data_IF_403815540101
#
_entry.id   IF_403815540101
#
_cell.length_a   1.000
_cell.length_b   1.000
_cell.length_c   1.000
_cell.angle_alpha   90.00
_cell.angle_beta   90.00
_cell.angle_gamma   90.00
#
_symmetry.space_group_name_H-M   'P 1'
#
loop_
_entity.id
_entity.type
_entity.pdbx_description
1 polymer ?
#
# COMPACT_ATOMS: atom_id res chain seq x y z
N UNK A 1 4.18 15.06 -7.35
CA UNK A 1 4.02 15.60 -6.04
C UNK A 1 5.45 16.12 -5.44
N UNK A 2 5.30 16.83 -4.63
CA UNK A 2 6.45 18.06 -4.24
C UNK A 2 6.90 16.84 -3.38
N UNK A 3 8.00 16.66 -3.22
CA UNK A 3 8.85 16.27 -2.30
C UNK A 3 8.25 16.82 -1.22
N UNK A 4 7.96 15.74 0.23
CA UNK A 4 7.91 16.16 1.43
C UNK A 4 8.53 17.28 2.23
N UNK A 5 7.88 18.55 2.46
CA UNK A 5 9.23 19.75 2.71
C UNK A 5 8.76 19.93 3.87
N UNK A 6 10.04 19.66 4.56
CA UNK A 6 10.20 20.42 5.88
C UNK A 6 9.49 21.97 6.18
N UNK A 7 8.54 21.81 7.47
CA UNK A 7 8.07 23.07 7.58
C UNK A 7 8.36 23.37 9.57
N UNK A 8 8.35 24.38 9.66
CA UNK A 8 9.01 25.04 10.86
C UNK A 8 7.70 25.35 11.24
N UNK A 9 7.49 24.94 12.08
CA UNK A 9 6.21 25.86 13.57
C UNK A 9 7.04 26.60 14.80
N UNK A 10 7.01 27.79 13.92
CA UNK A 10 6.94 29.30 15.00
C UNK A 10 5.55 29.91 15.98
N UNK A 11 6.17 30.28 17.32
CA UNK A 11 4.72 30.63 18.02
C UNK A 11 4.91 31.51 18.50
N UNK A 12 3.97 32.54 18.90
CA UNK A 12 4.33 33.80 19.55
C UNK A 12 2.76 34.12 20.35
N UNK A 13 3.39 34.19 21.87
CA UNK A 13 1.81 34.27 22.56
C UNK A 13 2.26 36.17 22.87
N UNK A 14 0.79 36.49 23.27
CA UNK A 14 0.39 37.80 23.37
C UNK A 14 -0.52 37.96 24.08
N UNK A 15 -0.71 39.45 25.20
CA UNK A 15 -1.74 39.49 25.29
C UNK A 15 -3.19 39.36 24.82
N UNK A 16 -4.42 38.38 25.43
CA UNK A 16 -5.54 38.08 24.61
C UNK A 16 -6.08 37.09 24.47
N UNK A 17 -7.22 36.93 24.01
CA UNK A 17 -7.62 34.99 24.13
C UNK A 17 -7.77 34.31 22.39
N UNK A 18 -6.89 35.16 21.25
CA UNK A 18 -7.36 34.40 20.30
C UNK A 18 -6.53 33.88 19.85
N UNK A 19 -6.31 32.68 19.15
CA UNK A 19 -5.62 31.35 18.54
C UNK A 19 -5.63 31.67 16.71
N UNK A 20 -4.83 32.00 16.29
CA UNK A 20 -4.19 32.30 14.60
C UNK A 20 -3.38 30.96 14.52
N UNK A 21 -3.48 30.14 13.13
CA UNK A 21 -2.73 29.63 12.48
C UNK A 21 -2.79 30.31 11.38
N UNK A 22 -1.21 30.23 10.71
CA UNK A 22 -0.98 31.18 9.46
C UNK A 22 -0.07 30.26 9.00
N UNK A 23 -0.04 30.25 7.27
CA UNK A 23 1.04 29.52 6.35
C UNK A 23 0.06 28.12 5.86
N UNK A 24 -1.27 27.62 6.07
CA UNK A 24 -2.22 27.03 5.79
C UNK A 24 -3.18 27.39 5.25
N UNK A 25 -4.28 26.74 4.34
CA UNK A 25 -5.69 27.05 4.32
C UNK A 25 -6.36 28.00 5.34
N UNK A 26 -6.66 28.95 5.06
CA UNK A 26 -8.20 29.23 6.21
C UNK A 26 -8.95 28.17 7.07
N UNK A 27 -9.47 27.23 6.32
CA UNK A 27 -10.43 26.16 6.39
C UNK A 27 -9.79 24.88 7.36
N UNK A 28 -8.65 24.76 6.85
CA UNK A 28 -7.47 23.67 7.73
C UNK A 28 -7.16 24.28 8.95
N UNK A 29 -6.83 25.48 9.02
CA UNK A 29 -6.74 26.16 10.43
C UNK A 29 -7.40 26.55 11.77
N UNK A 30 -8.64 26.72 10.47
CA UNK A 30 -10.03 26.37 12.09
C UNK A 30 -10.24 25.59 12.74
N UNK A 31 -10.00 24.27 11.58
CA UNK A 31 -10.07 22.41 11.86
C UNK A 31 -9.32 22.61 12.76
N UNK A 32 -7.81 22.82 12.29
CA UNK A 32 -6.48 21.97 13.12
C UNK A 32 -6.43 22.91 14.44
N UNK A 33 -6.99 24.30 14.78
CA UNK A 33 -7.10 24.83 16.07
C UNK A 33 -8.58 24.07 17.09
N UNK A 34 -9.25 23.85 16.43
CA UNK A 34 -10.17 23.12 17.03
C UNK A 34 -10.24 22.09 18.19
N UNK A 35 -9.20 20.97 17.00
CA UNK A 35 -8.63 19.14 17.38
C UNK A 35 -7.66 19.62 18.46
N UNK A 36 -6.59 20.92 17.95
CA UNK A 36 -5.45 20.71 19.22
C UNK A 36 -6.07 21.15 20.52
N UNK A 37 -7.14 22.75 20.64
CA UNK A 37 -7.74 22.56 21.56
C UNK A 37 -8.20 21.80 22.59
N UNK A 38 -9.29 20.58 21.97
CA UNK A 38 -9.74 19.93 22.40
C UNK A 38 -8.97 18.71 23.03
N UNK A 39 -7.78 18.16 22.15
CA UNK A 39 -6.88 17.29 22.81
C UNK A 39 -6.09 17.73 23.83
N UNK A 40 -5.29 18.88 23.96
CA UNK A 40 -5.09 19.60 25.18
C UNK A 40 -5.98 19.39 25.86
N UNK A 41 -7.69 19.96 26.13
CA UNK A 41 -8.36 19.92 27.25
C UNK A 41 -8.02 18.08 27.79
N UNK A 42 -8.46 17.43 26.84
CA UNK A 42 -8.70 15.79 27.38
C UNK A 42 -8.27 15.32 27.49
N UNK A 43 -6.44 16.09 27.41
CA UNK A 43 -5.31 15.43 28.38
C UNK A 43 -5.08 15.86 29.46
N UNK A 44 -6.11 16.45 29.98
CA UNK A 44 -5.98 17.32 31.31
C UNK A 44 -4.91 18.51 31.64
N UNK A 45 -4.80 19.31 30.29
CA UNK A 45 -4.30 20.42 30.02
C UNK A 45 -5.14 22.13 29.73
N UNK A 46 -5.13 22.68 30.50
CA UNK A 46 -5.88 24.38 30.68
C UNK A 46 -5.64 24.88 29.36
N UNK A 47 -6.22 25.52 28.55
CA UNK A 47 -5.98 25.99 27.43
C UNK A 47 -5.30 27.13 27.79
N UNK A 48 -4.32 27.98 27.46
CA UNK A 48 -3.31 29.40 27.73
C UNK A 48 -4.78 29.93 27.56
N UNK A 49 -4.87 31.08 28.50
CA UNK A 49 -5.83 32.40 28.64
C UNK A 49 -4.45 33.75 27.78
N UNK A 50 -4.42 33.38 26.68
CA UNK A 50 -3.46 34.09 26.19
C UNK A 50 -3.79 33.99 24.75
N UNK A 51 -3.66 35.14 23.76
CA UNK A 51 -3.29 35.14 22.33
C UNK A 51 -2.66 34.32 22.13
N UNK A 52 -2.81 33.14 21.02
CA UNK A 52 -1.10 32.56 20.77
C UNK A 52 -1.13 32.53 18.96
N UNK A 53 -0.61 32.93 17.89
CA UNK A 53 -0.21 33.00 16.67
C UNK A 53 0.60 31.95 16.16
N UNK A 54 0.45 31.24 15.73
CA UNK A 54 1.05 30.01 15.21
C UNK A 54 1.39 30.34 13.68
N UNK A 55 3.14 30.10 13.45
CA UNK A 55 3.13 30.27 11.68
C UNK A 55 3.95 29.06 11.02
N UNK A 56 3.41 28.53 10.00
CA UNK A 56 3.89 27.76 9.26
C UNK A 56 4.76 28.02 8.32
N UNK A 57 6.27 27.88 8.31
CA UNK A 57 7.38 28.36 7.59
C UNK A 57 8.14 27.05 6.66
N UNK A 58 8.07 27.27 5.56
CA UNK A 58 7.43 27.79 4.31
C UNK A 58 6.15 28.29 4.50
N UNK A 59 5.25 29.11 3.99
CA UNK A 59 3.53 29.22 3.99
C UNK A 59 3.78 28.83 2.39
N UNK A 60 2.29 28.21 2.86
CA UNK A 60 1.66 28.05 1.28
C UNK A 60 0.24 27.54 1.83
N UNK A 61 -0.73 28.70 0.96
CA UNK A 61 -2.14 28.69 1.69
C UNK A 61 -3.16 27.40 0.83
N UNK A 62 -2.20 26.50 0.11
CA UNK A 62 -2.94 25.37 -0.48
C UNK A 62 -2.76 23.92 0.52
N UNK A 63 -1.79 24.14 1.25
CA UNK A 63 -1.35 23.07 2.58
C UNK A 63 -2.85 22.64 3.17
N UNK A 64 -3.49 21.97 3.34
CA UNK A 64 -4.82 20.90 3.66
C UNK A 64 -4.68 19.86 4.56
N UNK A 65 -2.46 19.93 4.81
CA UNK A 65 -2.54 18.56 5.90
C UNK A 65 -3.03 18.90 7.10
N UNK A 66 -3.48 17.45 7.91
CA UNK A 66 -3.75 17.56 9.18
C UNK A 66 -2.17 16.98 10.09
N UNK A 67 -1.19 16.78 9.36
CA UNK A 67 0.04 16.30 10.27
C UNK A 67 0.69 17.50 11.16
N UNK A 68 0.45 18.68 10.72
CA UNK A 68 0.62 20.12 11.87
C UNK A 68 0.11 19.53 13.35
N UNK A 69 -1.37 19.07 13.46
CA UNK A 69 -1.64 19.44 14.58
C UNK A 69 -0.45 18.59 15.83
N UNK A 70 -0.01 18.12 15.92
CA UNK A 70 1.05 17.31 16.56
C UNK A 70 2.32 18.36 17.12
N UNK A 71 2.73 18.82 15.72
CA UNK A 71 4.11 19.82 16.04
C UNK A 71 3.56 21.13 17.00
N UNK A 72 2.03 22.05 16.39
CA UNK A 72 1.58 23.05 16.82
C UNK A 72 0.68 22.55 18.43
N UNK A 73 0.82 21.73 18.91
CA UNK A 73 0.60 21.14 20.19
C UNK A 73 1.34 20.59 20.62
N UNK A 74 2.30 20.69 20.30
CA UNK A 74 4.08 20.08 21.15
C UNK A 74 4.31 21.91 21.40
N UNK A 75 4.47 22.96 20.49
CA UNK A 75 5.19 24.13 20.68
C UNK A 75 3.70 24.73 21.47
N UNK A 76 2.54 24.85 21.44
CA UNK A 76 1.88 24.77 22.66
C UNK A 76 1.88 24.50 23.66
N UNK A 77 2.30 23.40 24.07
CA UNK A 77 2.88 22.61 25.44
C UNK A 77 4.20 23.34 25.97
N UNK A 78 5.18 23.25 25.20
CA UNK A 78 6.03 24.04 25.69
C UNK A 78 6.41 25.47 25.93
N UNK A 79 5.56 26.67 25.29
CA UNK A 79 5.39 27.96 25.13
C UNK A 79 4.85 28.16 26.86
N UNK A 80 3.56 26.96 27.44
CA UNK A 80 2.99 27.23 28.51
C UNK A 80 3.62 26.72 29.66
N UNK A 81 5.09 26.44 29.31
CA UNK A 81 5.87 25.74 30.48
C UNK A 81 5.23 24.04 31.11
N UNK A 82 4.66 23.34 30.45
CA UNK A 82 4.12 22.22 30.27
C UNK A 82 4.69 21.01 29.99
N UNK A 83 5.97 21.07 28.76
CA UNK A 83 6.79 20.66 28.57
C UNK A 83 8.20 21.29 28.50
N UNK A 84 9.47 20.81 28.84
CA UNK A 84 10.49 21.50 28.89
C UNK A 84 10.48 21.77 27.14
N UNK A 85 10.74 23.37 26.73
CA UNK A 85 11.65 23.68 25.73
C UNK A 85 12.48 23.26 24.61
N UNK A 86 13.63 22.76 25.93
CA UNK A 86 15.02 21.60 25.59
C UNK A 86 14.58 20.38 25.24
N UNK A 87 13.38 20.36 25.17
CA UNK A 87 13.11 18.67 24.90
C UNK A 87 13.00 18.38 23.59
N UNK A 88 12.43 19.61 22.86
CA UNK A 88 12.07 19.92 21.27
C UNK A 88 13.30 20.23 20.80
N UNK A 89 14.08 20.24 21.05
CA UNK A 89 15.39 20.15 19.99
C UNK A 89 15.85 19.34 19.39
N UNK A 90 16.15 19.31 18.28
CA UNK A 90 16.92 18.07 17.04
C UNK A 90 15.54 16.55 17.10
N UNK A 91 14.56 17.64 17.13
CA UNK A 91 12.94 16.45 16.93
C UNK A 91 12.17 17.14 15.90
N UNK A 92 11.62 16.18 14.90
CA UNK A 92 10.65 16.45 14.51
C UNK A 92 9.46 15.88 14.85
N UNK A 93 8.33 16.36 14.27
CA UNK A 93 6.79 15.84 15.06
C UNK A 93 5.70 16.12 13.67
N UNK A 94 5.09 14.83 13.21
CA UNK A 94 4.06 14.71 12.23
C UNK A 94 2.56 13.85 12.85
N UNK A 95 1.80 14.13 12.92
CA UNK A 95 -0.12 13.79 13.24
C UNK A 95 -1.02 14.64 13.27
N UNK A 96 -2.10 13.81 12.93
CA UNK A 96 -3.14 14.45 13.32
C UNK A 96 -3.87 13.77 14.14
N UNK A 97 -4.50 15.18 15.62
CA UNK A 97 -5.06 15.08 16.53
C UNK A 97 -6.42 14.62 16.57
N UNK A 98 -6.63 13.26 17.01
CA UNK A 98 -8.39 12.94 17.38
C UNK A 98 -8.73 14.18 18.43
N UNK A 99 -9.71 14.80 18.76
CA UNK A 99 -10.49 15.60 20.02
C UNK A 99 -10.12 14.86 21.38
N UNK A 100 -10.18 13.35 21.41
CA UNK A 100 -9.78 13.16 22.50
C UNK A 100 -8.17 12.81 22.74
N UNK A 101 -7.45 13.23 22.10
CA UNK A 101 -6.11 13.34 22.13
C UNK A 101 -5.19 12.20 21.35
N UNK A 102 -6.00 11.24 20.76
CA UNK A 102 -5.33 10.14 20.78
C UNK A 102 -4.90 10.70 19.02
N UNK A 103 -3.22 9.90 18.41
CA UNK A 103 -2.78 10.30 17.22
C UNK A 103 -2.81 9.73 16.08
N UNK A 104 -3.38 10.24 15.10
CA UNK A 104 -3.71 9.64 14.02
C UNK A 104 -2.88 9.79 12.80
N UNK A 105 -2.83 8.72 11.90
CA UNK A 105 -2.10 9.08 11.10
C UNK A 105 -3.33 10.42 9.70
N UNK A 106 -1.59 11.27 9.13
CA UNK A 106 -2.64 12.47 8.62
C UNK A 106 -2.56 11.88 7.00
N UNK A 107 -3.16 12.34 6.05
CA UNK A 107 -3.10 12.19 4.55
C UNK A 107 -2.17 12.02 3.76
N UNK A 108 -1.83 11.15 3.05
CA UNK A 108 -0.96 9.66 2.39
C UNK A 108 0.11 10.76 1.36
N UNK A 109 0.49 11.99 1.56
CA UNK A 109 1.55 12.25 0.65
C UNK A 109 2.87 12.12 1.39
N UNK A 110 2.92 11.64 2.58
CA UNK A 110 3.80 11.94 2.65
C UNK A 110 4.17 10.33 3.26
N UNK A 111 3.80 9.62 3.00
CA UNK A 111 4.27 7.89 3.13
C UNK A 111 4.94 7.12 1.98
N UNK A 112 5.07 8.29 0.94
CA UNK A 112 6.22 7.38 -0.06
C UNK A 112 6.84 7.40 -0.06
N UNK A 113 7.87 8.49 1.04
CA UNK A 113 9.43 9.00 1.37
C UNK A 113 9.85 8.74 2.35
N UNK A 114 9.34 8.19 3.45
CA UNK A 114 9.80 8.39 4.62
C UNK A 114 11.09 8.29 5.11
N UNK A 115 11.63 7.32 4.19
CA UNK A 115 13.23 7.12 4.17
C UNK A 115 14.15 8.26 4.13
N UNK A 116 13.59 9.05 2.54
CA UNK A 116 14.43 9.66 1.74
C UNK A 116 13.92 11.15 2.82
N UNK A 117 13.00 11.16 2.98
CA UNK A 117 12.49 12.32 3.85
C UNK A 117 13.31 12.86 5.69
N UNK A 118 13.37 11.27 5.92
CA UNK A 118 14.31 11.07 7.37
C UNK A 118 15.49 11.24 6.97
N UNK A 119 16.71 11.04 6.05
CA UNK A 119 17.62 10.77 5.18
C UNK A 119 18.10 13.00 5.16
N UNK A 120 16.57 13.60 4.50
CA UNK A 120 16.82 14.91 4.35
C UNK A 120 17.20 15.57 5.74
N UNK A 121 16.47 15.45 6.84
CA UNK A 121 16.05 15.66 7.90
C UNK A 121 17.35 15.44 9.10
N UNK A 122 17.64 14.06 8.88
CA UNK A 122 19.24 13.94 9.45
C UNK A 122 20.43 14.96 8.64
N UNK A 123 20.29 14.99 7.38
CA UNK A 123 21.58 15.71 7.07
C UNK A 123 21.16 17.05 7.06
N UNK A 124 20.58 17.43 6.66
CA UNK A 124 19.92 19.36 6.34
C UNK A 124 19.62 19.71 7.60
N UNK A 125 19.54 19.26 8.47
CA UNK A 125 18.64 19.86 9.66
C UNK A 125 19.15 19.21 11.33
N UNK A 126 19.89 18.44 10.78
CA UNK A 126 20.36 17.98 11.96
C UNK A 126 19.60 17.47 13.00
N UNK A 127 18.01 16.64 12.68
CA UNK A 127 17.33 16.37 13.32
C UNK A 127 17.74 14.46 13.32
N UNK A 128 17.42 14.37 14.96
CA UNK A 128 17.85 12.75 15.23
C UNK A 128 16.24 11.95 15.48
N UNK A 129 15.27 12.18 15.51
CA UNK A 129 14.37 12.15 16.37
C UNK A 129 12.72 12.60 15.49
N UNK A 130 11.99 11.25 15.31
CA UNK A 130 10.49 11.92 14.95
C UNK A 130 9.62 11.72 15.71
N UNK A 131 8.96 11.86 16.13
CA UNK A 131 7.86 11.52 16.80
C UNK A 131 6.49 11.81 15.90
N UNK A 132 5.78 10.15 15.65
CA UNK A 132 4.43 10.34 14.98
C UNK A 132 3.67 8.93 15.35
N UNK A 133 2.72 8.70 14.92
CA UNK A 133 1.59 8.15 15.19
C UNK A 133 1.92 6.51 15.32
N UNK A 134 1.18 5.46 16.11
CA UNK A 134 2.26 4.37 16.19
C UNK A 134 1.89 3.56 14.91
N UNK A 135 1.23 3.77 13.77
CA UNK A 135 1.06 3.32 12.70
C UNK A 135 2.49 2.96 12.07
N UNK A 136 3.52 4.07 12.27
CA UNK A 136 4.77 3.35 11.89
C UNK A 136 5.13 2.74 12.33
N UNK A 137 5.27 2.68 13.47
CA UNK A 137 5.75 1.44 14.29
C UNK A 137 7.01 0.21 13.23
N UNK A 138 7.97 -0.36 13.49
CA UNK A 138 8.46 -0.75 12.69
C UNK A 138 9.37 -0.57 11.56
N UNK A 139 8.65 0.99 11.03
CA UNK A 139 9.85 1.17 10.04
C UNK A 139 11.17 1.84 10.16
N UNK A 140 11.99 1.62 9.13
CA UNK A 140 13.18 1.75 9.08
C UNK A 140 13.21 3.60 8.48
N UNK A 141 13.90 4.19 9.38
CA UNK A 141 14.08 5.44 9.17
C UNK A 141 15.72 6.01 9.31
N UNK A 142 16.19 6.72 8.60
CA UNK A 142 17.53 7.07 8.61
C UNK A 142 17.74 8.18 9.99
N UNK A 143 16.63 8.60 10.88
CA UNK A 143 16.55 9.28 12.19
C UNK A 143 15.68 8.22 13.00
N UNK A 144 15.76 8.47 14.15
CA UNK A 144 15.30 7.52 15.18
C UNK A 144 13.53 7.83 15.58
N UNK A 145 13.07 6.56 14.83
CA UNK A 145 11.12 6.96 14.92
C UNK A 145 10.87 6.72 16.13
N UNK A 146 10.18 7.40 16.87
CA UNK A 146 9.40 7.13 17.83
C UNK A 146 7.58 7.06 17.72
N UNK A 147 6.99 6.27 17.92
CA UNK A 147 5.86 5.89 17.55
C UNK A 147 4.91 5.89 19.06
N UNK A 148 4.08 6.88 19.13
CA UNK A 148 2.55 7.04 19.81
C UNK A 148 1.45 6.74 19.53
N UNK A 149 0.52 6.40 20.49
CA UNK A 149 -0.98 6.68 20.39
C UNK A 149 -1.77 7.24 20.63
N UNK A 150 -0.94 8.26 21.27
CA UNK A 150 -1.69 9.43 22.09
C UNK A 150 -1.21 10.66 22.16
N UNK A 151 -0.97 11.84 22.73
CA UNK A 151 -1.28 12.34 23.15
C UNK A 151 -0.29 13.02 24.62
N UNK A 152 -0.87 12.00 25.38
CA UNK A 152 -0.50 12.32 26.94
C UNK A 152 0.86 11.08 26.97
N UNK A 153 1.24 9.97 25.90
CA UNK A 153 2.70 9.63 26.02
C UNK A 153 3.08 10.38 25.30
N UNK A 154 3.49 10.88 24.45
CA UNK A 154 4.37 12.02 24.19
C UNK A 154 4.71 13.12 25.29
N UNK A 155 3.51 13.56 25.53
CA UNK A 155 3.98 14.64 26.76
C UNK A 155 4.58 14.08 27.91
N UNK A 156 4.31 12.71 28.17
CA UNK A 156 4.96 12.32 29.21
C UNK A 156 6.44 11.92 29.10
N UNK A 157 7.13 11.41 27.49
CA UNK A 157 7.90 11.12 26.93
C UNK A 157 8.64 12.58 27.24
N UNK A 158 8.25 13.51 26.52
CA UNK A 158 9.29 15.07 26.68
C UNK A 158 9.30 15.54 28.19
N UNK A 159 8.35 14.75 28.76
CA UNK A 159 8.54 15.32 30.27
C UNK A 159 9.88 14.49 31.27
N UNK A 160 9.87 13.40 30.41
CA UNK A 160 11.34 12.44 31.34
C UNK A 160 12.46 12.88 31.08
N UNK A 161 13.12 13.43 31.92
CA UNK A 161 14.47 14.10 32.26
C UNK A 161 15.24 12.92 31.90
N UNK A 162 15.11 11.77 31.41
CA UNK A 162 16.52 10.84 30.95
C UNK A 162 17.22 11.61 30.37
N UNK A 163 18.27 12.09 30.13
CA UNK A 163 19.29 12.91 28.95
C UNK A 163 20.06 11.86 28.23
N UNK A 164 19.84 10.42 28.56
CA UNK A 164 20.51 9.30 27.61
C UNK A 164 19.23 9.59 26.64
N UNK A 165 19.42 9.72 25.62
CA UNK A 165 19.06 9.63 24.65
C UNK A 165 18.88 8.17 23.64
N UNK A 166 20.08 7.36 24.41
CA UNK A 166 20.24 6.32 23.81
C UNK A 166 19.20 5.11 24.69
N UNK A 167 18.78 5.53 25.89
CA UNK A 167 18.12 4.00 26.68
C UNK A 167 16.73 3.38 26.18
N UNK A 168 16.36 4.18 25.29
CA UNK A 168 14.81 3.91 24.96
C UNK A 168 14.91 2.45 24.09
N UNK A 169 15.46 1.63 24.22
CA UNK A 169 15.41 0.56 23.74
C UNK A 169 13.84 -0.40 24.36
N UNK A 170 13.02 -0.18 24.02
CA UNK A 170 12.17 -1.32 24.31
C UNK A 170 12.54 -2.74 24.73
N UNK A 171 12.60 -2.68 26.24
CA UNK A 171 12.50 -3.93 26.84
C UNK A 171 11.77 -4.72 26.48
N UNK A 172 11.90 -5.66 25.28
CA UNK A 172 11.59 -6.68 24.79
C UNK A 172 13.32 -7.35 24.50
N UNK A 173 13.28 -8.01 25.14
CA UNK A 173 14.44 -9.28 25.48
C UNK A 173 14.80 -9.17 24.04
N UNK A 174 16.25 -8.68 23.76
CA UNK A 174 16.79 -8.62 22.13
C UNK A 174 18.03 -9.90 23.17
N UNK A 175 17.84 -10.77 23.71
CA UNK A 175 18.80 -12.02 23.56
C UNK A 175 18.33 -13.18 22.16
N UNK A 176 18.82 -12.61 21.19
CA UNK A 176 19.11 -13.26 20.25
C UNK A 176 19.38 -12.51 19.17
N UNK A 177 20.06 -12.37 18.37
CA UNK A 177 20.50 -11.60 17.01
C UNK A 177 20.51 -13.29 16.80
N UNK A 178 20.14 -14.29 16.58
CA UNK A 178 20.15 -15.22 15.84
C UNK A 178 19.16 -14.68 14.65
N UNK A 179 19.67 -14.29 13.41
CA UNK A 179 19.13 -14.76 12.03
C UNK A 179 18.75 -15.43 12.35
N UNK A 180 16.76 -15.00 12.82
CA UNK A 180 15.50 -16.06 12.43
C UNK A 180 15.87 -15.62 11.07
N UNK A 181 15.84 -16.89 10.61
CA UNK A 181 15.03 -17.82 8.99
C UNK A 181 14.09 -17.53 9.73
N UNK A 182 13.35 -16.53 8.90
CA UNK A 182 11.81 -15.92 8.98
C UNK A 182 11.40 -16.75 7.47
N UNK A 183 10.70 -17.64 8.06
CA UNK A 183 9.88 -18.65 6.72
C UNK A 183 9.42 -17.53 5.95
N UNK A 184 10.67 -17.90 4.41
CA UNK A 184 9.70 -16.93 3.24
C UNK A 184 8.36 -17.32 3.31
N UNK A 185 7.74 -17.99 4.16
CA UNK A 185 6.43 -18.59 3.79
C UNK A 185 5.90 -18.49 4.87
N UNK A 186 4.37 -17.51 5.17
CA UNK A 186 3.57 -18.18 6.55
C UNK A 186 2.71 -18.98 6.42
N UNK A 187 2.83 -19.62 7.28
CA UNK A 187 1.70 -21.47 7.52
C UNK A 187 0.55 -20.98 7.59
N UNK A 188 -0.18 -19.90 7.76
CA UNK A 188 -1.90 -19.92 8.56
C UNK A 188 -2.45 -19.95 8.20
N UNK A 189 -2.67 -19.56 6.45
CA UNK A 189 -3.93 -19.51 5.93
C UNK A 189 -3.30 -19.85 4.29
N UNK A 190 -2.35 -20.56 3.94
CA UNK A 190 -2.02 -21.05 2.71
C UNK A 190 -3.22 -22.00 2.09
N UNK A 191 -3.05 -21.62 0.98
CA UNK A 191 -4.07 -22.20 -0.27
C UNK A 191 -3.07 -23.03 -1.04
N UNK A 192 -2.56 -24.94 -0.83
CA UNK A 192 -1.83 -24.87 -1.51
C UNK A 192 -2.67 -26.27 -2.97
N UNK A 193 -1.76 -26.51 -3.55
CA UNK A 193 -1.97 -27.64 -5.05
C UNK A 193 -2.90 -28.89 -4.36
N UNK A 194 -2.94 -29.01 -3.24
CA UNK A 194 -4.06 -30.66 -2.48
C UNK A 194 -5.25 -29.93 -2.90
N UNK A 195 -5.74 -28.86 -2.81
CA UNK A 195 -7.10 -27.73 -2.82
C UNK A 195 -7.29 -27.68 -4.66
N UNK A 196 -6.60 -28.12 -5.33
CA UNK A 196 -6.56 -28.46 -6.59
C UNK A 196 -5.91 -29.97 -7.20
N UNK A 197 -7.17 -30.64 -7.37
CA UNK A 197 -6.73 -31.91 -7.96
C UNK A 197 -6.96 -31.74 -9.42
N UNK A 198 -5.73 -32.60 -9.96
CA UNK A 198 -5.46 -32.88 -11.30
C UNK A 198 -4.71 -31.69 -11.99
N UNK A 199 -5.26 -31.19 -12.71
CA UNK A 199 -4.98 -29.59 -14.02
C UNK A 199 -2.68 -29.74 -13.40
N UNK A 200 -2.42 -30.57 -13.96
CA UNK A 200 -0.49 -30.45 -13.58
C UNK A 200 -0.25 -29.13 -14.25
N UNK A 201 -1.36 -28.65 -15.75
CA UNK A 201 -1.00 -27.99 -16.62
C UNK A 201 -0.66 -26.49 -15.76
N UNK A 202 -2.02 -26.53 -14.41
CA UNK A 202 -2.47 -24.81 -14.01
C UNK A 202 -1.60 -25.14 -13.06
N UNK A 203 -1.25 -26.17 -12.46
CA UNK A 203 -0.06 -25.93 -11.56
C UNK A 203 1.76 -25.70 -11.76
N UNK A 204 1.71 -26.26 -12.60
CA UNK A 204 3.02 -25.59 -13.31
C UNK A 204 2.94 -24.23 -13.91
N UNK A 205 1.83 -24.15 -14.46
CA UNK A 205 1.77 -22.17 -14.90
C UNK A 205 1.48 -21.38 -13.64
N UNK A 206 0.92 -21.77 -12.40
CA UNK A 206 0.92 -21.19 -11.30
C UNK A 206 2.74 -21.13 -10.70
N UNK A 207 3.14 -22.12 -11.00
CA UNK A 207 4.52 -22.01 -10.61
C UNK A 207 5.58 -20.73 -11.30
N UNK A 208 5.03 -20.83 -12.68
CA UNK A 208 6.03 -19.83 -13.61
C UNK A 208 5.64 -18.24 -12.83
N UNK A 209 3.85 -18.30 -13.15
CA UNK A 209 3.59 -16.88 -13.18
C UNK A 209 3.99 -16.56 -11.84
N UNK A 210 4.23 -17.08 -10.68
CA UNK A 210 4.31 -17.04 -9.27
C UNK A 210 6.12 -16.57 -9.21
N UNK A 211 7.21 -17.18 -10.04
CA UNK A 211 8.45 -16.87 -9.96
C UNK A 211 8.53 -15.81 -10.93
N UNK A 212 8.06 -15.77 -11.90
CA UNK A 212 8.54 -14.43 -13.07
C UNK A 212 7.37 -13.46 -12.48
N UNK A 213 6.65 -13.18 -11.89
CA UNK A 213 5.64 -12.35 -11.87
C UNK A 213 4.75 -11.90 -13.09
N UNK A 214 4.38 -13.00 -13.32
CA UNK A 214 3.53 -13.18 -15.12
C UNK A 214 2.41 -12.80 -14.74
N UNK A 215 1.25 -11.97 -15.49
CA UNK A 215 0.02 -11.55 -15.65
C UNK A 215 -0.70 -13.09 -16.06
N UNK A 216 -1.76 -13.29 -15.68
CA UNK A 216 -2.50 -14.60 -15.99
C UNK A 216 -3.88 -14.39 -16.65
N UNK A 217 -4.67 -14.87 -17.23
CA UNK A 217 -5.87 -15.23 -17.95
C UNK A 217 -6.11 -16.08 -17.64
N UNK A 218 -7.26 -16.80 -17.27
CA UNK A 218 -7.66 -17.98 -16.56
C UNK A 218 -9.67 -18.30 -17.33
N UNK A 219 -9.41 -19.02 -18.05
CA UNK A 219 -10.70 -19.34 -18.92
C UNK A 219 -11.26 -20.68 -18.73
N UNK A 220 -12.67 -21.12 -18.02
CA UNK A 220 -12.64 -22.06 -17.61
C UNK A 220 -14.34 -22.10 -16.99
N UNK A 221 -15.26 -23.44 -17.22
CA UNK A 221 -16.64 -23.24 -16.95
C UNK A 221 -16.64 -22.78 -15.07
N UNK A 222 -17.75 -22.78 -14.52
CA UNK A 222 -17.69 -22.89 -13.23
C UNK A 222 -16.97 -23.51 -12.06
N UNK A 223 -16.23 -23.69 -11.45
CA UNK A 223 -16.24 -24.78 -10.73
C UNK A 223 -14.32 -25.74 -10.98
N UNK A 224 -14.20 -24.56 -12.36
CA UNK A 224 -12.73 -25.43 -12.69
C UNK A 224 -11.59 -25.54 -11.85
N UNK A 225 -12.16 -24.79 -10.19
CA UNK A 225 -10.60 -24.38 -9.29
C UNK A 225 -9.65 -22.94 -10.00
N UNK A 226 -10.40 -21.90 -11.00
CA UNK A 226 -9.64 -20.59 -11.37
C UNK A 226 -9.41 -20.30 -10.24
N UNK A 227 -10.55 -19.75 -9.27
CA UNK A 227 -9.93 -18.99 -7.78
C UNK A 227 -8.85 -19.72 -6.41
N UNK A 228 -9.15 -20.87 -6.81
CA UNK A 228 -8.15 -21.52 -6.21
C UNK A 228 -6.81 -21.50 -6.29
N UNK A 229 -6.77 -21.80 -7.75
CA UNK A 229 -5.33 -21.67 -8.68
C UNK A 229 -4.83 -20.35 -8.39
N UNK A 230 -5.37 -19.12 -8.38
CA UNK A 230 -5.13 -17.60 -8.20
C UNK A 230 -4.91 -17.53 -6.35
N UNK A 231 -5.47 -18.16 -5.65
CA UNK A 231 -5.18 -18.29 -4.15
C UNK A 231 -3.50 -19.13 -4.01
N UNK A 232 -3.56 -19.71 -4.64
CA UNK A 232 -2.23 -20.84 -4.87
C UNK A 232 -0.95 -20.10 -5.49
N UNK A 233 -1.35 -19.18 -6.58
CA UNK A 233 -0.09 -18.85 -6.98
C UNK A 233 0.12 -17.34 -5.72
N UNK A 234 -1.09 -16.40 -5.19
CA UNK A 234 -0.42 -15.69 -4.22
C UNK A 234 0.11 -16.31 -3.21
N UNK A 235 0.18 -17.82 -2.93
CA UNK A 235 0.71 -18.35 -1.41
C UNK A 235 2.10 -18.81 -1.65
N UNK A 236 2.46 -18.75 -3.10
CA UNK A 236 3.50 -19.22 -3.95
C UNK A 236 4.70 -17.64 -3.37
N UNK A 237 3.98 -16.77 -3.47
CA UNK A 237 5.02 -15.35 -3.57
C UNK A 237 5.26 -15.51 -2.15
N UNK A 238 7.06 -14.82 -2.19
CA UNK A 238 7.82 -14.57 -1.38
C UNK A 238 7.13 -13.62 -0.67
N UNK A 239 7.67 -13.16 0.94
CA UNK A 239 7.15 -12.77 1.94
C UNK A 239 8.15 -11.15 0.76
N UNK A 240 7.09 -9.85 1.59
CA UNK A 240 7.63 -8.58 1.07
C UNK A 240 9.27 -8.49 1.45
N UNK A 241 10.27 -8.12 0.88
CA UNK A 241 11.43 -7.19 1.53
C UNK A 241 10.94 -6.00 2.40
N UNK A 242 11.64 -5.57 3.26
CA UNK A 242 11.50 -4.34 4.39
C UNK A 242 10.88 -3.05 3.23
N UNK A 243 11.52 -2.92 2.01
CA UNK A 243 11.57 -1.73 1.47
C UNK A 243 9.93 -1.89 0.34
N UNK A 244 10.11 -3.38 -0.35
CA UNK A 244 8.40 -3.80 -0.55
C UNK A 244 7.65 -3.40 0.07
N UNK A 245 7.62 -4.23 1.56
CA UNK A 245 6.24 -3.57 2.32
C UNK A 245 6.53 -2.19 3.05
N UNK A 246 7.03 -1.35 2.66
CA UNK A 246 7.09 0.28 3.18
C UNK A 246 6.38 0.77 2.56
N UNK A 247 7.21 0.18 0.95
CA UNK A 247 6.24 0.72 -0.32
C UNK A 247 4.78 0.82 -0.53
N UNK A 248 4.20 -0.53 -0.15
CA UNK A 248 3.04 -1.01 -0.15
C UNK A 248 2.11 -0.30 0.96
N UNK A 249 2.85 -0.40 2.40
CA UNK A 249 2.55 0.24 3.67
C UNK A 249 1.67 1.90 3.05
N UNK A 250 2.76 2.41 2.69
CA UNK A 250 2.25 3.50 2.33
C UNK A 250 1.49 3.70 1.31
N UNK A 251 1.49 3.23 0.07
CA UNK A 251 0.14 2.97 -0.49
C UNK A 251 -1.14 2.92 0.39
N UNK A 252 -1.08 1.93 1.09
CA UNK A 252 -2.59 1.81 1.90
C UNK A 252 -2.98 2.69 2.93
N UNK A 253 -1.64 3.15 3.30
CA UNK A 253 -2.11 4.13 4.49
C UNK A 253 -2.51 5.84 3.82
N UNK A 254 -2.29 5.82 2.43
CA UNK A 254 -2.56 7.04 1.29
C UNK A 254 -4.15 6.90 0.85
N UNK A 255 -4.81 5.03 1.34
CA UNK A 255 -6.24 5.18 1.57
C UNK A 255 -7.12 4.74 2.45
N UNK A 256 -5.81 5.08 3.82
CA UNK A 256 -6.48 5.13 5.33
C UNK A 256 -6.46 3.42 6.11
N UNK A 257 -6.12 2.84 5.47
CA UNK A 257 -5.98 1.97 5.47
C UNK A 257 -4.53 1.14 6.31
N UNK A 258 -4.95 0.27 7.17
CA UNK A 258 -3.67 -0.65 7.24
C UNK A 258 -2.73 -1.72 6.92
N UNK A 259 -1.67 -2.11 6.43
CA UNK A 259 -1.22 -3.46 5.91
C UNK A 259 -0.61 -3.86 7.61
N UNK A 260 -0.90 -5.32 7.94
CA UNK A 260 -0.38 -5.62 9.01
C UNK A 260 1.09 -5.54 9.29
N UNK A 261 1.64 -4.91 10.56
CA UNK A 261 3.13 -5.07 10.45
C UNK A 261 3.66 -6.27 10.55
N UNK A 262 2.27 -7.13 11.59
CA UNK A 262 3.15 -8.55 11.62
C UNK A 262 3.43 -9.46 10.85
N UNK A 263 2.88 -9.34 9.28
CA UNK A 263 2.49 -10.10 8.09
C UNK A 263 3.39 -8.98 7.02
N UNK A 264 4.57 -9.30 6.74
CA UNK A 264 4.94 -9.27 5.49
C UNK A 264 4.81 -9.85 4.10
N UNK A 265 3.32 -10.20 4.28
CA UNK A 265 2.72 -11.08 3.22
C UNK A 265 2.41 -9.97 2.09
N UNK A 266 2.65 -10.66 0.61
CA UNK A 266 1.77 -9.91 -0.39
C UNK A 266 0.47 -9.55 -0.26
N UNK A 267 0.09 -8.18 -0.45
CA UNK A 267 -1.50 -7.55 -0.39
C UNK A 267 -2.27 -8.67 -1.49
N UNK A 268 -3.55 -9.10 -1.07
CA UNK A 268 -4.40 -9.37 -1.69
C UNK A 268 -5.65 -8.68 -2.04
N UNK A 269 -6.09 -8.28 -3.42
CA UNK A 269 -7.00 -7.93 -3.95
C UNK A 269 -7.87 -8.29 -4.60
N UNK A 270 -9.07 -8.65 -4.19
CA UNK A 270 -10.19 -8.97 -5.33
C UNK A 270 -11.85 -8.28 -5.18
N UNK A 271 -11.19 -7.13 -6.29
CA UNK A 271 -12.57 -6.01 -5.98
C UNK A 271 -14.05 -6.91 -6.77
N UNK A 272 -15.12 -6.80 -6.61
CA UNK A 272 -15.77 -7.20 -7.11
C UNK A 272 -15.98 -6.95 -8.14
N UNK A 273 -17.03 -7.68 -9.21
CA UNK A 273 -17.37 -6.87 -10.40
C UNK A 273 -18.35 -5.48 -10.83
N UNK A 274 -18.38 -5.52 -10.02
CA UNK A 274 -19.37 -4.13 -9.71
C UNK A 274 -18.78 -2.79 -9.94
N UNK A 275 -17.70 -3.28 -9.40
CA UNK A 275 -16.36 -2.02 -9.09
C UNK A 275 -15.86 -1.54 -10.20
N UNK A 276 -16.27 0.49 -10.11
CA UNK A 276 -16.18 1.44 -11.38
C UNK A 276 -14.82 0.96 -11.40
N UNK A 277 -14.76 2.00 -12.55
CA UNK A 277 -12.95 2.87 -12.91
C UNK A 277 -12.51 3.24 -11.80
N UNK A 278 -12.89 4.29 -10.85
CA UNK A 278 -12.38 5.01 -10.05
C UNK A 278 -12.02 3.94 -8.77
N UNK A 279 -12.92 2.98 -8.26
CA UNK A 279 -12.87 2.07 -7.41
C UNK A 279 -11.48 0.85 -7.61
N UNK A 280 -10.90 0.54 -9.16
CA UNK A 280 -9.99 -0.15 -9.58
C UNK A 280 -8.66 0.62 -9.90
N UNK A 281 -8.81 1.83 -10.35
CA UNK A 281 -7.81 2.43 -10.72
C UNK A 281 -7.43 3.78 -9.43
N UNK A 282 -8.22 3.93 -9.00
CA UNK A 282 -8.30 5.47 -8.07
C UNK A 282 -8.94 6.52 -8.17
N UNK A 283 -8.92 7.67 -7.39
CA UNK A 283 -9.79 8.92 -7.68
C UNK A 283 -8.98 9.95 -6.95
N UNK A 284 -9.49 11.07 -7.42
CA UNK A 284 -9.15 12.37 -7.02
C UNK A 284 -9.87 12.77 -5.83
N UNK A 285 -10.04 13.10 -4.85
CA UNK A 285 -10.78 13.42 -3.89
C UNK A 285 -10.80 14.79 -3.43
N UNK A 286 -11.46 15.90 -3.47
CA UNK A 286 -11.47 17.41 -2.90
C UNK A 286 -11.70 17.27 -1.61
N UNK A 287 -12.73 16.12 -1.11
CA UNK A 287 -13.09 15.78 0.15
C UNK A 287 -11.80 15.80 1.46
N UNK A 288 -11.81 16.61 1.97
CA UNK A 288 -10.74 16.05 3.65
C UNK A 288 -9.26 16.37 3.19
N UNK A 289 -9.10 17.54 2.25
CA UNK A 289 -7.66 17.47 1.45
C UNK A 289 -6.63 15.94 1.49
N UNK A 290 -7.71 15.24 1.26
CA UNK A 290 -7.15 13.81 0.61
C UNK A 290 -6.41 13.79 -0.93
N UNK A 291 -6.30 14.59 -1.35
CA UNK A 291 -5.89 14.37 -2.79
C UNK A 291 -6.13 13.59 -3.99
N UNK A 292 -5.13 12.15 -4.09
CA UNK A 292 -5.63 10.97 -5.16
C UNK A 292 -5.63 10.01 -3.70
N UNK A 293 -6.78 9.16 -4.17
CA UNK A 293 -6.96 8.17 -3.49
C UNK A 293 -6.70 6.40 -4.28
N UNK A 294 -6.10 6.09 -4.14
CA UNK A 294 -5.69 4.64 -4.49
C UNK A 294 -6.50 3.62 -4.76
N UNK A 295 -6.85 3.70 -6.21
CA UNK A 295 -7.58 2.19 -6.67
C UNK A 295 -7.45 0.84 -5.85
N UNK A 296 -8.08 -0.21 -5.51
CA UNK A 296 -7.56 -1.59 -5.88
C UNK A 296 -6.16 -2.22 -6.52
N UNK A 297 -6.36 -1.92 -7.72
CA UNK A 297 -4.64 -1.64 -8.35
C UNK A 297 -3.69 -1.45 -7.25
N UNK A 298 -3.28 -0.11 -6.89
CA UNK A 298 -2.08 0.33 -6.31
C UNK A 298 -2.15 -0.08 -4.82
N UNK A 299 -3.24 -0.54 -4.38
CA UNK A 299 -3.84 -1.48 -3.10
C UNK A 299 -3.32 -2.57 -3.06
N UNK A 300 -3.17 -3.37 -4.13
CA UNK A 300 -2.14 -4.81 -4.94
C UNK A 300 -0.71 -4.61 -4.69
N UNK A 301 0.04 -3.36 -4.49
CA UNK A 301 0.99 -3.38 -5.43
C UNK A 301 1.93 -4.24 -4.28
N UNK A 302 3.11 -4.24 -5.02
CA UNK A 302 3.97 -5.92 -4.33
C UNK A 302 3.20 -7.17 -4.56
N UNK A 303 2.01 -7.49 -4.65
CA UNK A 303 1.14 -8.59 -4.35
C UNK A 303 0.44 -9.01 -5.78
N UNK A 304 -0.97 -9.17 -5.04
CA UNK A 304 -2.09 -10.07 -6.58
C UNK A 304 -2.66 -8.90 -6.14
N UNK A 305 -3.38 -8.80 -8.02
CA UNK A 305 -5.26 -8.37 -8.37
C UNK A 305 -5.87 -9.28 -8.61
N UNK A 306 -6.51 -10.02 -8.37
CA UNK A 306 -7.52 -11.33 -8.47
C UNK A 306 -8.81 -10.54 -9.17
N UNK A 307 -9.02 -10.22 -10.44
CA UNK A 307 -10.61 -10.03 -11.07
C UNK A 307 -11.13 -11.11 -11.63
N UNK A 308 -12.06 -11.67 -10.66
CA UNK A 308 -13.24 -12.96 -11.03
C UNK A 308 -14.55 -12.57 -11.77
N UNK A 309 -14.27 -13.32 -12.82
CA UNK A 309 -15.89 -12.87 -13.86
C UNK A 309 -14.99 -11.38 -14.55
N UNK A 310 -13.83 -11.39 -14.81
CA UNK A 310 -13.71 -10.37 -15.30
C UNK A 310 -14.13 -9.95 -16.68
N UNK A 311 -14.86 -10.90 -17.39
CA UNK A 311 -15.49 -9.90 -18.54
C UNK A 311 -17.16 -9.21 -18.22
N UNK A 312 -17.39 -9.34 -16.76
CA UNK A 312 -18.35 -8.98 -15.92
C UNK A 312 -17.89 -7.62 -15.65
N UNK A 313 -17.06 -7.16 -16.23
CA UNK A 313 -16.52 -5.99 -15.18
C UNK A 313 -17.06 -4.44 -16.31
N UNK A 314 -17.31 -3.66 -15.75
CA UNK A 314 -17.85 -2.58 -17.42
C UNK A 314 -16.88 -1.86 -17.74
N UNK A 315 -17.15 -1.67 -19.45
CA UNK A 315 -15.96 -1.57 -20.23
C UNK A 315 -15.09 -0.34 -20.21
N UNK A 316 -15.34 0.57 -19.31
CA UNK A 316 -14.30 1.80 -18.79
C UNK A 316 -13.68 1.31 -17.81
N UNK A 317 -13.89 0.38 -17.18
CA UNK A 317 -12.80 -0.45 -16.05
C UNK A 317 -12.06 -1.78 -16.67
N UNK A 318 -12.47 -2.15 -17.64
CA UNK A 318 -11.91 -3.13 -18.42
C UNK A 318 -10.54 -2.21 -19.10
N UNK A 319 -10.78 -1.44 -19.93
CA UNK A 319 -10.02 -0.51 -20.63
C UNK A 319 -9.37 0.48 -19.61
N UNK A 320 -9.38 0.67 -18.34
CA UNK A 320 -8.73 1.27 -17.52
C UNK A 320 -7.32 0.30 -16.98
N UNK A 321 -7.48 -1.07 -17.25
CA UNK A 321 -6.11 -1.69 -17.23
C UNK A 321 -5.38 -1.59 -17.89
N UNK A 322 -5.31 -1.20 -18.68
CA UNK A 322 -4.32 -1.21 -19.79
C UNK A 322 -3.36 -0.49 -19.57
N UNK A 323 -3.29 0.51 -19.10
CA UNK A 323 -1.78 1.54 -18.51
C UNK A 323 -1.44 0.42 -17.48
N UNK A 324 -1.83 0.21 -16.41
CA UNK A 324 -1.12 -0.60 -15.19
C UNK A 324 -1.16 -2.00 -15.98
N UNK A 325 -1.26 -2.57 -16.78
CA UNK A 325 -1.00 -3.74 -16.94
C UNK A 325 0.33 -3.60 -17.90
N UNK A 326 0.49 -2.19 -18.62
CA UNK A 326 1.75 -1.93 -19.57
C UNK A 326 3.21 -1.04 -18.50
N UNK A 327 2.77 -0.46 -18.08
CA UNK A 327 3.54 0.64 -16.93
C UNK A 327 3.42 0.36 -16.13
N UNK A 328 3.55 -0.45 -15.39
CA UNK A 328 3.09 -0.69 -13.68
C UNK A 328 2.31 0.53 -12.71
N UNK A 329 2.44 1.41 -13.28
CA UNK A 329 2.13 2.69 -13.10
C UNK A 329 0.37 3.49 -12.89
N UNK A 330 -0.20 4.12 -12.62
CA UNK A 330 -1.48 4.89 -12.45
C UNK A 330 -1.42 6.07 -12.31
N UNK A 331 -1.17 7.03 -13.63
CA UNK A 331 -1.06 8.38 -13.33
C UNK A 331 -2.95 8.97 -13.52
N UNK A 332 -2.78 9.68 -12.25
CA UNK A 332 -4.37 10.17 -11.98
C UNK A 332 -3.79 11.93 -12.45
N UNK A 333 -4.81 12.39 -13.45
CA UNK A 333 -4.26 13.99 -13.46
C UNK A 333 -5.94 14.66 -13.46
N UNK A 334 -5.79 15.81 -13.10
CA UNK A 334 -6.54 16.60 -12.68
C UNK A 334 -5.94 18.22 -12.81
N UNK A 335 -7.36 19.06 -12.46
CA UNK A 335 -6.78 20.54 -13.07
C UNK A 335 -6.25 21.09 -11.33
N UNK A 336 -6.02 20.55 -10.63
CA UNK A 336 -5.17 20.50 -8.93
C UNK A 336 -4.32 19.87 -9.20
N UNK A 337 -3.54 19.00 -9.90
CA UNK A 337 -2.13 18.34 -10.19
C UNK A 337 -2.53 16.63 -11.17
N UNK A 338 -1.00 16.84 -11.00
CA UNK A 338 -0.83 15.01 -11.51
C UNK A 338 -0.33 14.41 -10.33
N UNK A 339 -0.58 13.03 -10.53
CA UNK A 339 0.19 11.93 -9.42
C UNK A 339 0.08 10.81 -10.00
N UNK A 340 1.53 10.45 -9.93
CA UNK A 340 1.87 8.57 -10.20
C UNK A 340 1.53 8.05 -9.36
N UNK A 341 0.72 6.94 -9.01
CA UNK A 341 0.62 6.11 -8.53
C UNK A 341 1.27 4.68 -8.75
N UNK A 342 2.32 3.96 -7.77
CA UNK A 342 2.22 2.78 -8.21
C UNK A 342 1.59 1.35 -8.03
N UNK A 343 1.80 0.71 -9.31
CA UNK A 343 0.86 -0.23 -9.51
C UNK A 343 1.37 -2.12 -10.19
N UNK A 344 2.41 -2.32 -9.74
CA UNK A 344 3.27 -3.20 -9.77
C UNK A 344 2.62 -4.42 -8.92
N UNK A 345 1.19 -5.07 -9.06
CA UNK A 345 0.31 -5.95 -8.93
C UNK A 345 0.79 -7.10 -10.01
N UNK A 346 1.09 -8.51 -9.64
CA UNK A 346 0.90 -9.48 -10.02
C UNK A 346 -0.58 -9.69 -10.73
N UNK A 347 -1.46 -9.43 -12.24
CA UNK A 347 -2.66 -9.44 -12.43
C UNK A 347 -2.86 -11.07 -12.55
N UNK A 348 -4.29 -11.53 -12.29
CA UNK A 348 -4.81 -12.41 -12.51
C UNK A 348 -6.46 -12.50 -13.18
N UNK A 349 -6.81 -12.43 -14.23
CA UNK A 349 -8.03 -12.29 -14.81
C UNK A 349 -8.90 -13.81 -14.60
N UNK A 350 -9.72 -13.72 -14.35
CA UNK A 350 -10.75 -15.18 -14.41
C UNK A 350 -12.25 -14.95 -15.13
N UNK A 351 -12.16 -16.00 -16.12
CA UNK A 351 -13.33 -15.57 -17.10
C UNK A 351 -14.09 -17.02 -17.03
N UNK A 352 -15.60 -17.20 -17.63
CA UNK A 352 -16.08 -18.34 -18.22
C UNK A 352 -15.44 -18.12 -19.18
N UNK A 353 -16.13 -19.54 -19.97
CA UNK A 353 -16.10 -19.53 -21.44
C UNK A 353 -16.96 -18.38 -22.69
N UNK A 354 -18.05 -18.80 -21.72
CA UNK A 354 -19.30 -18.35 -22.37
C UNK A 354 -20.36 -17.32 -21.22
N UNK A 355 -21.59 -16.80 -21.84
CA UNK A 355 -22.08 -15.95 -20.84
C UNK A 355 -22.91 -17.02 -19.91
N UNK A 356 -23.49 -18.34 -20.35
CA UNK A 356 -24.44 -19.76 -19.58
C UNK A 356 -23.04 -20.35 -18.82
N UNK A 357 -21.63 -20.20 -19.19
CA UNK A 357 -20.42 -21.14 -18.31
C UNK A 357 -20.27 -22.25 -18.50
N UNK A 358 -21.27 -22.49 -19.83
CA UNK A 358 -21.08 -24.17 -20.03
C UNK A 358 -20.54 -24.67 -21.22
N UNK A 359 -19.88 -23.86 -21.64
CA UNK A 359 -19.18 -23.64 -23.34
C UNK A 359 -17.99 -24.60 -23.02
N UNK A 360 -17.67 -25.53 -23.32
CA UNK A 360 -16.52 -26.96 -23.16
C UNK A 360 -15.87 -27.17 -24.50
N UNK A 361 -16.20 -26.44 -25.76
CA UNK A 361 -15.85 -27.11 -26.85
C UNK A 361 -16.52 -27.98 -27.63
N UNK A 362 -17.68 -28.66 -27.19
CA UNK A 362 -18.05 -29.35 -27.52
C UNK A 362 -20.28 -28.69 -26.55
N UNK A 363 -21.00 -28.44 -27.64
CA UNK A 363 -21.87 -27.88 -27.48
C UNK A 363 -23.22 -28.67 -27.04
N UNK A 364 -22.85 -29.98 -26.05
CA UNK A 364 -23.69 -30.70 -25.32
C UNK A 364 -24.26 -29.84 -23.87
N UNK A 365 -23.71 -28.99 -23.97
CA UNK A 365 -24.58 -28.45 -22.63
C UNK A 365 -24.97 -27.13 -22.37
N UNK A 366 -23.86 -26.30 -23.81
CA UNK A 366 -24.35 -24.91 -23.56
C UNK A 366 -25.41 -24.43 -24.40
N UNK A 367 -26.08 -23.60 -23.81
CA UNK A 367 -27.32 -22.94 -24.88
C UNK A 367 -26.90 -21.62 -25.17
N UNK A 368 -26.05 -21.11 -25.58
CA UNK A 368 -25.04 -19.75 -25.74
C UNK A 368 -25.23 -20.22 -27.60
N UNK A 369 -25.82 -19.02 -28.26
CA UNK A 369 -24.68 -19.02 -29.94
C UNK A 369 -23.87 -18.82 -30.17
N UNK A 370 -23.52 -19.08 -31.32
CA UNK A 370 -21.49 -18.81 -31.49
C UNK A 370 -21.91 -17.09 -31.57
N UNK A 371 -22.58 -16.32 -31.76
CA UNK A 371 -22.34 -15.09 -31.96
C UNK A 371 -22.38 -14.44 -30.81
N UNK A 372 -23.32 -14.77 -29.47
CA UNK A 372 -22.96 -14.57 -27.99
C UNK A 372 -21.67 -14.82 -27.31
N UNK A 373 -21.00 -16.29 -27.75
CA UNK A 373 -19.96 -16.73 -26.96
C UNK A 373 -19.10 -15.36 -28.21
N UNK A 374 -18.38 -15.45 -29.21
CA UNK A 374 -18.03 -14.14 -29.78
C UNK A 374 -17.59 -12.85 -29.62
N UNK A 375 -19.32 -12.28 -28.84
CA UNK A 375 -19.41 -11.08 -28.38
C UNK A 375 -18.65 -11.36 -27.15
N UNK A 376 -19.19 -12.16 -25.97
CA UNK A 376 -19.15 -12.54 -24.80
C UNK A 376 -17.00 -12.14 -24.79
N UNK A 377 -16.27 -12.73 -25.44
CA UNK A 377 -14.91 -13.00 -25.65
C UNK A 377 -14.64 -11.65 -26.07
N UNK A 378 -14.94 -11.13 -26.98
CA UNK A 378 -14.85 -9.63 -27.49
C UNK A 378 -14.90 -8.44 -26.25
N UNK A 379 -15.68 -8.94 -24.95
CA UNK A 379 -15.51 -8.08 -23.92
C UNK A 379 -14.04 -7.53 -23.59
N UNK A 380 -13.07 -8.66 -23.39
CA UNK A 380 -11.45 -7.81 -23.49
C UNK A 380 -11.12 -7.74 -24.80
N UNK A 381 -10.26 -6.53 -24.70
CA UNK A 381 -10.24 -6.06 -25.93
C UNK A 381 -8.56 -6.56 -26.43
N UNK A 382 -8.68 -6.96 -27.58
CA UNK A 382 -7.19 -7.65 -27.90
C UNK A 382 -5.82 -6.74 -27.34
N UNK A 383 -5.92 -5.53 -27.33
CA UNK A 383 -4.52 -4.74 -26.77
C UNK A 383 -4.76 -5.13 -25.18
N UNK A 384 -5.51 -5.62 -24.69
CA UNK A 384 -5.77 -6.15 -22.69
C UNK A 384 -5.16 -7.38 -23.14
N UNK A 385 -5.55 -8.36 -24.00
CA UNK A 385 -4.91 -9.79 -23.94
C UNK A 385 -3.95 -9.42 -24.47
N UNK A 386 -2.90 -8.63 -25.33
CA UNK A 386 -2.06 -9.08 -25.74
C UNK A 386 -0.87 -8.28 -24.70
N UNK A 387 -1.19 -8.03 -23.40
CA UNK A 387 -0.51 -7.34 -22.24
C UNK A 387 -0.57 -8.69 -21.12
N UNK A 388 -1.37 -9.66 -21.29
CA UNK A 388 -0.81 -10.55 -20.26
C UNK A 388 -0.43 -11.55 -20.88
N UNK A 389 0.56 -11.90 -19.89
CA UNK A 389 1.84 -13.19 -20.72
C UNK A 389 1.53 -14.81 -20.64
N UNK A 390 0.69 -14.96 -19.71
CA UNK A 390 -0.31 -16.00 -19.54
C UNK A 390 -1.65 -16.56 -19.87
N UNK A 391 -1.90 -17.20 -20.50
CA UNK A 391 -3.64 -17.39 -21.42
C UNK A 391 -3.81 -18.87 -20.99
N UNK A 392 -4.52 -19.24 -19.98
CA UNK A 392 -4.86 -20.73 -19.35
C UNK A 392 -6.00 -21.00 -19.57
N UNK A 393 -6.40 -22.64 -20.30
CA UNK A 393 -7.51 -22.76 -20.29
C UNK A 393 -7.46 -24.01 -18.89
N UNK A 394 -8.32 -24.18 -18.18
CA UNK A 394 -9.04 -24.90 -17.17
C UNK A 394 -10.20 -25.62 -17.58
N UNK A 395 -10.43 -27.12 -16.92
CA UNK A 395 -11.61 -27.86 -17.02
C UNK A 395 -11.87 -28.32 -18.37
N UNK A 396 -10.87 -28.45 -19.13
CA UNK A 396 -10.95 -29.37 -20.57
C UNK A 396 -9.95 -30.18 -20.03
N UNK A 397 -10.46 -31.52 -20.59
CA UNK A 397 -9.55 -32.81 -20.43
C UNK A 397 -8.34 -32.46 -21.70
N UNK A 398 -7.34 -31.92 -21.00
CA UNK A 398 -6.24 -31.58 -21.59
C UNK A 398 -5.15 -32.40 -21.08
N UNK A 399 -5.59 -34.02 -20.66
CA UNK A 399 -4.82 -35.27 -20.54
C UNK A 399 -3.55 -35.45 -20.89
N UNK A 400 -3.02 -34.87 -21.92
CA UNK A 400 -2.12 -35.37 -22.61
C UNK A 400 -1.70 -34.39 -23.56
N UNK A 401 -0.29 -33.99 -23.11
CA UNK A 401 0.72 -32.78 -23.69
C UNK A 401 2.11 -32.65 -22.64
N UNK A 402 1.66 -32.62 -21.86
CA UNK A 402 2.94 -32.14 -20.62
C UNK A 402 3.30 -32.72 -19.51
N UNK A 403 4.35 -33.94 -19.95
CA UNK A 403 4.75 -34.40 -19.29
C UNK A 403 4.11 -34.79 -17.50
N UNK A 404 4.12 -36.00 -17.35
CA UNK A 404 3.26 -37.05 -16.10
C UNK A 404 3.57 -36.59 -14.74
N UNK A 405 4.75 -35.75 -14.77
CA UNK A 405 5.05 -35.15 -13.17
C UNK A 405 4.29 -33.75 -12.78
N UNK A 406 3.52 -33.83 -12.13
CA UNK A 406 3.19 -33.07 -11.36
C UNK A 406 3.70 -31.91 -10.16
N UNK A 407 3.73 -30.89 -10.18
CA UNK A 407 5.13 -30.32 -8.74
C UNK A 407 4.10 -30.60 -7.61
N UNK A 408 4.85 -31.11 -6.48
CA UNK A 408 4.42 -30.86 -5.14
C UNK A 408 4.98 -29.64 -4.85
N UNK A 409 4.27 -29.41 -3.61
CA UNK A 409 3.86 -27.61 -3.32
C UNK A 409 5.30 -27.54 -2.93
N UNK A 410 5.99 -28.30 -2.46
CA UNK A 410 7.52 -27.80 -1.60
C UNK A 410 8.27 -27.89 -2.89
N UNK A 411 8.26 -28.83 -4.06
CA UNK A 411 8.73 -28.35 -5.09
C UNK A 411 8.68 -26.72 -5.65
N UNK A 412 7.10 -26.44 -5.74
CA UNK A 412 7.04 -25.24 -6.49
C UNK A 412 7.48 -24.19 -5.36
N UNK A 413 7.65 -24.37 -4.56
CA UNK A 413 7.52 -23.08 -3.59
C UNK A 413 9.69 -22.93 -3.64
N UNK A 414 10.10 -24.44 -3.56
CA UNK A 414 11.68 -24.32 -3.89
C UNK A 414 12.02 -23.39 -5.31
N UNK A 415 11.49 -24.28 -6.64
CA UNK A 415 11.67 -23.15 -7.88
C UNK A 415 11.11 -21.74 -7.84
N UNK A 416 10.40 -21.19 -7.51
CA UNK A 416 10.03 -20.00 -6.73
C UNK A 416 11.04 -18.87 -6.55
N UNK A 417 11.50 -19.80 -5.00
CA UNK A 417 12.08 -19.09 -4.24
C UNK A 417 13.49 -19.01 -5.19
N UNK A 418 14.02 -19.74 -5.68
CA UNK A 418 15.39 -20.11 -6.54
C UNK A 418 15.36 -18.97 -7.82
N UNK A 419 14.34 -18.89 -8.74
CA UNK A 419 13.85 -17.85 -9.52
C UNK A 419 13.96 -16.48 -9.03
N UNK A 420 13.33 -16.46 -7.86
CA UNK A 420 13.60 -15.22 -7.18
C UNK A 420 14.59 -14.68 -6.81
N UNK A 421 14.71 -15.27 -6.14
CA UNK A 421 16.59 -15.27 -5.75
C UNK A 421 17.65 -14.62 -7.02
N UNK A 422 17.52 -15.97 -7.99
CA UNK A 422 18.40 -15.47 -9.17
C UNK A 422 17.83 -13.72 -9.97
N UNK A 423 16.60 -13.51 -9.92
CA UNK A 423 16.62 -12.33 -10.67
C UNK A 423 17.03 -10.94 -9.64
N UNK A 424 16.85 -11.38 -8.22
CA UNK A 424 17.13 -10.06 -7.07
C UNK A 424 19.27 -9.88 -7.12
N UNK A 425 19.64 -10.71 -8.11
CA UNK A 425 21.09 -11.06 -8.11
C UNK A 425 21.16 -10.49 -9.55
N UNK A 426 20.39 -10.11 -10.43
CA UNK A 426 20.15 -10.03 -11.79
C UNK A 426 19.12 -8.41 -12.39
N UNK A 427 19.61 -7.78 -11.72
CA UNK A 427 18.74 -6.30 -11.55
C UNK A 427 18.48 -6.07 -13.15
N UNK A 428 19.09 -6.57 -14.43
CA UNK A 428 18.94 -5.90 -15.58
C UNK A 428 18.03 -6.78 -16.20
N UNK A 429 17.77 -8.19 -15.50
CA UNK A 429 16.14 -8.67 -15.84
C UNK A 429 15.16 -8.44 -15.33
N UNK A 430 14.37 -7.65 -15.63
CA UNK A 430 13.10 -7.51 -15.34
C UNK A 430 11.75 -8.50 -14.62
N UNK A 431 11.71 -8.31 -13.54
CA UNK A 431 10.20 -9.84 -12.95
C UNK A 431 8.77 -9.34 -14.02
N UNK A 432 8.48 -8.10 -14.56
CA UNK A 432 7.11 -8.12 -15.37
C UNK A 432 7.39 -7.58 -16.97
N UNK A 433 8.61 -7.97 -17.59
CA UNK A 433 8.88 -7.89 -19.02
C UNK A 433 8.67 -9.34 -19.32
N UNK A 434 7.32 -9.18 -20.05
CA UNK A 434 7.00 -10.08 -21.21
C UNK A 434 7.01 -9.44 -22.32
N UNK A 435 7.48 -9.81 -23.55
CA UNK A 435 7.22 -9.19 -24.49
C UNK A 435 7.96 -10.61 -25.12
N UNK A 436 7.35 -10.26 -26.47
CA UNK A 436 8.04 -11.48 -27.44
C UNK A 436 9.33 -11.44 -27.95
N UNK A 437 10.31 -10.24 -27.73
CA UNK A 437 11.41 -10.65 -27.15
C UNK A 437 12.37 -11.39 -26.34
N UNK A 438 11.59 -12.23 -26.07
CA UNK A 438 12.64 -12.91 -24.78
C UNK A 438 12.35 -14.50 -25.68
N UNK A 439 11.88 -14.97 -26.78
CA UNK A 439 11.14 -15.35 -27.84
C UNK A 439 12.83 -16.13 -29.08
N UNK A 440 13.50 -14.94 -29.09
CA UNK A 440 14.50 -15.14 -30.02
C UNK A 440 15.98 -15.25 -29.43
N UNK A 441 15.99 -15.32 -28.65
CA UNK A 441 17.19 -16.09 -27.82
C UNK A 441 17.33 -16.84 -26.87
N UNK A 442 16.57 -17.66 -26.44
CA UNK A 442 16.29 -18.79 -25.81
C UNK A 442 16.56 -20.09 -26.63
#
# INVERSE_FOLDING_TARGET
PGSPSFVRVELRIERGILFRISGISSQAAKASAARIRSALISCGHRWPGKAITVNLAPADNSRTSTAFDLPIALAVLASSGIIPASSLTNIAAAGELGLDGTLRPWAASVFGNLDAFSTELSDVKNIRRLLAPSIFEGMATAIRLSPFRHLSEVIAFLKSHKRNFDDFTHSGNNENTNRINRSLYPHTDTVTFDNLEGENTAKRLAVIASAGSHDVIMLGPPGSGKSVLARCIHSLLPNLSESEFAESSSIHAAAGLLLNASSNRPPWKAPHSSTNMNGLIGSWSKSRGRGAIPGSWSLAHNGVLFLDEFAEFNRSALEACRAPLESRIISLSRAEGSVELPAAALFIGAMNPCPCGRFTGKRDSCVCSASEIKRYKKKISGPIADRIAIHLEMGYDLNEGFGSKSFTWDEALLAVSRVRSWLDNHPGEKRFECGPQLSKDA
#
